data_IF_943750011119
#
_entry.id   IF_943750011119
#
_cell.length_a   1.000
_cell.length_b   1.000
_cell.length_c   1.000
_cell.angle_alpha   90.00
_cell.angle_beta   90.00
_cell.angle_gamma   90.00
#
_symmetry.space_group_name_H-M   'P 1'
#
loop_
_entity.id
_entity.type
_entity.pdbx_description
1 polymer ?
#
# COMPACT_ATOMS: atom_id res chain seq x y z
N UNK A 1 -41.29 6.20 -44.98
CA UNK A 1 -42.80 5.39 -45.20
C UNK A 1 -43.85 4.96 -44.19
N UNK A 2 -44.70 6.00 -44.27
CA UNK A 2 -45.57 5.96 -43.07
C UNK A 2 -46.17 4.60 -42.31
N UNK A 3 -46.31 4.42 -40.95
CA UNK A 3 -47.75 4.29 -41.11
C UNK A 3 -48.33 4.19 -39.48
N UNK A 4 -49.02 4.88 -39.16
CA UNK A 4 -50.00 5.44 -38.49
C UNK A 4 -50.74 3.99 -37.89
N UNK A 5 -51.20 3.79 -36.56
CA UNK A 5 -52.75 3.43 -36.81
C UNK A 5 -53.38 3.77 -34.98
N UNK A 6 -53.70 4.56 -34.57
CA UNK A 6 -55.15 5.01 -33.78
C UNK A 6 -56.10 4.15 -33.17
N UNK A 7 -56.32 4.18 -32.05
CA UNK A 7 -57.70 4.26 -31.23
C UNK A 7 -58.12 3.06 -30.89
N UNK A 8 -58.48 2.81 -29.90
CA UNK A 8 -59.67 3.43 -29.27
C UNK A 8 -60.12 2.85 -27.61
N UNK A 9 -60.66 4.31 -27.31
CA UNK A 9 -61.13 4.13 -26.17
C UNK A 9 -62.72 2.69 -26.25
N UNK A 10 -62.66 2.69 -24.52
CA UNK A 10 -63.97 2.33 -24.05
C UNK A 10 -64.05 2.40 -22.52
N UNK A 11 -65.11 3.25 -21.94
CA UNK A 11 -65.52 3.68 -20.45
C UNK A 11 -66.54 2.49 -20.28
N UNK A 12 -66.44 1.85 -19.06
CA UNK A 12 -67.28 1.43 -18.29
C UNK A 12 -67.42 1.80 -16.95
N UNK A 13 -68.47 2.28 -16.91
CA UNK A 13 -68.26 2.82 -15.13
C UNK A 13 -69.14 1.60 -14.67
N UNK A 14 -69.09 1.17 -13.48
CA UNK A 14 -69.52 0.52 -12.43
C UNK A 14 -69.61 1.13 -11.39
N UNK A 15 -70.51 1.77 -10.40
CA UNK A 15 -70.77 1.99 -9.12
C UNK A 15 -70.80 0.99 -8.41
N UNK A 16 -69.81 0.74 -7.53
CA UNK A 16 -70.37 0.02 -5.98
C UNK A 16 -69.84 0.70 -4.82
N UNK A 17 -71.13 0.60 -3.93
CA UNK A 17 -71.03 1.60 -2.47
C UNK A 17 -69.84 1.38 -1.92
N UNK A 18 -69.54 2.30 -1.17
CA UNK A 18 -68.26 2.71 0.05
C UNK A 18 -68.94 2.38 0.97
N UNK A 19 -68.33 1.10 1.65
CA UNK A 19 -68.65 1.02 3.19
C UNK A 19 -67.46 1.08 3.72
N UNK A 20 -67.65 2.57 4.52
CA UNK A 20 -66.54 2.85 5.31
C UNK A 20 -66.11 2.40 6.76
N UNK A 21 -65.25 1.15 6.31
CA UNK A 21 -64.93 0.40 7.97
C UNK A 21 -63.78 1.33 8.07
N UNK A 22 -64.17 2.02 9.50
CA UNK A 22 -62.88 2.67 10.43
C UNK A 22 -62.32 1.67 10.79
N UNK A 23 -61.42 1.13 10.39
CA UNK A 23 -60.44 0.05 11.47
C UNK A 23 -60.09 1.67 12.11
N UNK A 24 -59.60 1.84 13.72
CA UNK A 24 -58.71 2.41 14.08
C UNK A 24 -57.34 1.77 13.74
N UNK A 25 -56.20 2.24 13.04
CA UNK A 25 -54.90 2.10 12.78
C UNK A 25 -54.34 2.76 13.91
N UNK A 26 -54.58 1.83 14.70
CA UNK A 26 -53.24 1.81 16.18
C UNK A 26 -51.95 1.31 15.42
N UNK A 27 -51.71 1.78 14.45
CA UNK A 27 -50.04 1.41 14.33
C UNK A 27 -49.43 2.42 15.33
N UNK A 28 -48.73 1.96 15.98
CA UNK A 28 -47.77 2.02 17.11
C UNK A 28 -46.55 1.27 16.20
N UNK A 29 -46.31 1.55 14.94
CA UNK A 29 -44.92 1.41 14.13
C UNK A 29 -43.97 2.09 14.81
N UNK A 30 -42.96 1.37 15.95
CA UNK A 30 -42.15 2.30 16.51
C UNK A 30 -41.33 2.51 14.91
N UNK A 31 -41.04 3.37 14.26
CA UNK A 31 -40.63 3.67 13.17
C UNK A 31 -38.80 3.59 13.94
N UNK A 32 -38.11 2.93 13.39
CA UNK A 32 -36.50 2.82 13.92
C UNK A 32 -36.19 4.47 13.51
N UNK A 33 -35.28 5.02 14.62
CA UNK A 33 -35.04 6.24 14.40
C UNK A 33 -34.18 6.59 13.25
N UNK A 34 -33.95 7.70 12.45
CA UNK A 34 -33.18 7.93 11.37
C UNK A 34 -31.56 8.44 11.80
N UNK A 35 -30.87 8.07 11.38
CA UNK A 35 -29.48 8.48 11.85
C UNK A 35 -28.59 8.17 10.41
N UNK A 36 -28.04 9.30 10.48
CA UNK A 36 -26.77 9.10 9.18
C UNK A 36 -25.93 9.91 9.98
N UNK A 37 -24.17 9.24 9.26
CA UNK A 37 -22.91 10.08 9.53
C UNK A 37 -22.66 10.29 8.10
N UNK A 38 -22.48 11.60 7.74
CA UNK A 38 -22.21 12.31 6.60
C UNK A 38 -20.15 11.73 6.02
N UNK A 39 -19.35 11.54 7.30
CA UNK A 39 -18.13 10.48 7.13
C UNK A 39 -17.62 10.00 8.20
N UNK A 40 -17.94 8.42 7.61
CA UNK A 40 -18.03 7.26 8.49
C UNK A 40 -16.37 6.84 9.00
N UNK A 41 -15.27 7.37 7.99
CA UNK A 41 -14.01 7.03 8.18
C UNK A 41 -13.56 8.35 7.95
N UNK A 42 -12.19 8.61 9.55
CA UNK A 42 -11.73 10.32 9.68
C UNK A 42 -10.62 9.64 9.85
N UNK A 43 -9.47 10.49 8.79
CA UNK A 43 -7.95 10.56 9.20
C UNK A 43 -8.34 12.22 10.03
N UNK A 44 -7.46 11.40 11.06
CA UNK A 44 -6.32 12.88 11.49
C UNK A 44 -5.07 13.09 11.60
N UNK A 45 -4.76 14.32 11.40
CA UNK A 45 -3.30 15.01 11.48
C UNK A 45 -2.73 13.62 12.55
N UNK A 46 -1.16 13.73 12.51
CA UNK A 46 -0.33 13.49 13.48
C UNK A 46 -0.58 14.39 14.60
N UNK A 47 -0.18 15.79 14.37
CA UNK A 47 -0.78 17.19 15.40
C UNK A 47 -1.97 16.87 15.94
N UNK A 48 -2.11 17.56 17.37
CA UNK A 48 -3.29 17.45 17.98
C UNK A 48 -4.23 18.62 17.44
N UNK A 49 -5.44 17.82 17.36
CA UNK A 49 -6.46 19.32 16.68
C UNK A 49 -7.98 18.89 16.91
N UNK A 50 -8.47 19.73 17.67
CA UNK A 50 -10.67 19.46 17.40
C UNK A 50 -10.73 19.33 16.40
N UNK A 51 -11.66 17.97 16.10
CA UNK A 51 -12.43 17.79 14.59
C UNK A 51 -13.77 17.45 15.06
N UNK A 52 -15.04 18.41 14.24
CA UNK A 52 -16.22 18.43 14.27
C UNK A 52 -16.42 16.82 13.26
N UNK A 53 -17.79 16.19 13.98
CA UNK A 53 -18.32 15.34 13.37
C UNK A 53 -19.90 15.33 13.37
N UNK A 54 -20.27 15.39 12.22
CA UNK A 54 -21.85 16.31 12.00
C UNK A 54 -22.53 14.37 11.92
N UNK A 55 -23.29 14.69 12.97
CA UNK A 55 -24.85 13.80 12.81
C UNK A 55 -26.26 14.36 12.73
N UNK A 56 -26.42 13.09 11.58
CA UNK A 56 -28.17 13.72 11.44
C UNK A 56 -29.14 12.80 11.73
N UNK A 57 -29.91 13.03 12.73
CA UNK A 57 -30.62 12.02 13.55
C UNK A 57 -32.01 12.76 14.01
N UNK A 58 -33.29 12.29 13.51
CA UNK A 58 -34.71 12.83 14.38
C UNK A 58 -35.03 12.14 15.58
N UNK A 59 -34.23 11.97 16.18
CA UNK A 59 -34.38 11.16 17.55
C UNK A 59 -32.69 11.47 18.46
N UNK A 60 -33.19 10.91 19.73
CA UNK A 60 -32.03 11.55 20.56
C UNK A 60 -30.70 9.49 20.38
N UNK A 61 -29.99 10.73 20.38
CA UNK A 61 -28.87 9.69 20.17
C UNK A 61 -27.76 9.56 20.95
N UNK A 62 -26.57 9.00 20.54
CA UNK A 62 -25.47 8.48 21.81
C UNK A 62 -24.56 8.09 20.93
N UNK A 63 -23.18 7.89 21.52
CA UNK A 63 -22.19 7.61 21.26
C UNK A 63 -21.38 7.11 22.42
N UNK A 64 -20.96 5.75 21.71
CA UNK A 64 -19.86 4.78 22.96
C UNK A 64 -18.80 4.31 22.16
N UNK A 65 -17.49 4.16 22.92
CA UNK A 65 -16.32 4.15 22.03
C UNK A 65 -15.15 3.40 23.70
N UNK A 66 -14.46 2.45 23.07
CA UNK A 66 -13.37 1.83 24.16
C UNK A 66 -12.43 3.60 24.65
N UNK A 67 -12.81 3.10 25.97
CA UNK A 67 -11.98 4.27 26.84
C UNK A 67 -9.99 4.57 25.93
N UNK A 68 -10.06 5.38 26.13
CA UNK A 68 -8.31 5.91 25.00
C UNK A 68 -7.95 6.95 26.11
N UNK A 69 -7.02 6.94 26.39
CA UNK A 69 -5.82 8.05 26.29
C UNK A 69 -5.58 9.25 25.78
N UNK A 70 -5.88 8.88 24.01
CA UNK A 70 -5.20 9.86 23.21
C UNK A 70 -6.49 10.74 22.69
N UNK A 71 -7.58 10.15 22.84
CA UNK A 71 -8.55 11.22 22.32
C UNK A 71 -9.89 11.60 23.26
N UNK A 72 -10.99 12.14 23.32
CA UNK A 72 -12.18 12.32 23.74
C UNK A 72 -12.93 13.14 23.25
N UNK A 73 -14.64 13.09 23.60
CA UNK A 73 -15.50 13.67 22.81
C UNK A 73 -15.84 14.56 24.18
N UNK A 74 -16.47 16.12 23.88
CA UNK A 74 -17.42 16.78 24.39
C UNK A 74 -18.25 16.17 24.39
N UNK A 75 -18.78 15.23 24.25
CA UNK A 75 -20.46 14.98 25.08
C UNK A 75 -19.77 13.35 24.29
N UNK A 76 -21.33 12.55 24.75
CA UNK A 76 -21.20 11.36 24.83
C UNK A 76 -23.07 10.79 24.24
N UNK A 77 -24.10 12.03 24.11
CA UNK A 77 -25.32 11.70 23.59
C UNK A 77 -26.16 12.88 23.60
N UNK A 78 -27.02 13.48 22.57
CA UNK A 78 -27.22 14.29 22.26
C UNK A 78 -28.77 14.81 22.05
N UNK A 79 -29.92 15.01 22.09
CA UNK A 79 -30.89 15.32 21.27
C UNK A 79 -30.71 15.67 19.69
N UNK A 80 -32.14 15.33 19.21
CA UNK A 80 -31.83 15.31 17.62
C UNK A 80 -31.65 16.94 16.98
N UNK A 81 -31.52 17.87 18.16
CA UNK A 81 -31.59 19.20 17.59
C UNK A 81 -30.18 19.30 17.36
N UNK A 82 -29.26 18.40 17.76
CA UNK A 82 -27.76 18.51 17.86
C UNK A 82 -27.14 17.82 16.60
N UNK A 83 -26.07 18.77 15.74
CA UNK A 83 -26.03 17.90 14.83
C UNK A 83 -24.46 17.34 14.48
N UNK A 84 -23.87 17.66 15.64
CA UNK A 84 -22.23 17.71 15.55
C UNK A 84 -22.21 17.03 17.07
N UNK A 85 -20.64 16.29 17.16
CA UNK A 85 -20.04 16.46 18.38
C UNK A 85 -18.32 16.36 18.02
N UNK A 86 -18.03 17.13 19.04
CA UNK A 86 -16.32 17.18 18.74
C UNK A 86 -15.41 16.46 19.08
N UNK A 87 -14.36 15.28 18.90
CA UNK A 87 -13.56 14.55 18.91
C UNK A 87 -11.97 15.78 19.18
N UNK A 88 -11.49 15.63 20.28
CA UNK A 88 -10.36 15.92 20.72
C UNK A 88 -9.19 14.84 20.88
N UNK A 89 -8.16 15.80 20.48
CA UNK A 89 -7.32 14.19 20.39
C UNK A 89 -5.82 14.46 20.39
N UNK A 90 -4.57 14.12 21.33
CA UNK A 90 -3.51 14.51 21.30
C UNK A 90 -2.52 14.23 20.29
N UNK A 91 -1.42 14.96 20.01
CA UNK A 91 -0.50 14.74 19.12
C UNK A 91 0.13 13.67 19.32
N UNK A 92 0.34 12.71 18.04
CA UNK A 92 0.79 11.43 17.98
C UNK A 92 2.00 11.46 17.50
N UNK A 93 3.05 11.72 18.57
CA UNK A 93 4.47 11.26 18.39
C UNK A 93 5.28 9.92 18.11
N UNK A 94 4.24 8.66 18.07
CA UNK A 94 5.07 7.84 17.47
C UNK A 94 5.28 7.65 15.96
N UNK A 95 5.74 6.84 15.42
CA UNK A 95 6.08 6.15 14.45
C UNK A 95 5.12 5.34 13.75
N UNK A 96 4.06 5.01 14.72
CA UNK A 96 2.51 3.89 14.21
C UNK A 96 1.59 4.64 14.21
N UNK A 97 0.80 4.35 13.51
CA UNK A 97 -0.80 4.81 13.42
C UNK A 97 -1.23 4.32 15.01
N UNK A 98 -2.35 5.13 15.08
CA UNK A 98 -3.47 4.75 16.11
C UNK A 98 -4.87 4.95 15.15
N UNK A 99 -5.65 3.79 16.06
CA UNK A 99 -6.90 3.77 15.10
C UNK A 99 -7.90 3.02 16.73
N UNK A 100 -9.27 4.19 16.25
CA UNK A 100 -10.45 3.90 17.53
C UNK A 100 -11.79 4.19 16.53
N UNK A 101 -12.20 3.23 16.94
CA UNK A 101 -14.03 3.14 16.46
C UNK A 101 -14.86 4.24 17.64
N UNK A 102 -15.69 4.60 16.85
CA UNK A 102 -17.03 5.66 17.53
C UNK A 102 -18.01 4.89 16.97
N UNK A 103 -19.32 4.21 18.12
CA UNK A 103 -20.11 4.10 17.63
C UNK A 103 -21.37 5.14 17.85
N UNK A 104 -21.63 5.32 17.02
CA UNK A 104 -23.40 6.17 17.22
C UNK A 104 -24.35 5.47 17.23
N UNK A 105 -25.64 5.55 18.67
CA UNK A 105 -26.62 4.95 17.78
C UNK A 105 -27.44 5.94 18.56
N UNK A 106 -28.91 5.63 17.85
CA UNK A 106 -30.49 6.14 18.34
C UNK A 106 -30.43 5.56 20.04
N UNK A 107 -31.39 6.16 20.85
CA UNK A 107 -31.38 5.99 22.46
C UNK A 107 -32.44 5.02 22.24
N UNK A 108 -33.24 4.33 21.51
CA UNK A 108 -33.59 3.07 21.27
C UNK A 108 -33.14 1.77 21.20
N UNK A 109 -31.45 2.17 20.09
CA UNK A 109 -30.81 0.81 20.11
C UNK A 109 -30.78 0.72 18.81
N UNK A 110 -32.04 0.77 17.94
CA UNK A 110 -32.65 -0.11 16.82
C UNK A 110 -31.88 0.47 15.40
N UNK A 111 -31.45 1.49 15.45
CA UNK A 111 -30.17 2.33 14.52
C UNK A 111 -29.12 2.48 15.07
N UNK A 112 -27.65 2.13 14.56
CA UNK A 112 -26.47 2.63 14.93
C UNK A 112 -25.70 2.56 13.61
N UNK A 113 -24.04 3.33 13.67
CA UNK A 113 -23.13 3.38 12.79
C UNK A 113 -21.72 3.18 13.34
N UNK A 114 -20.73 3.48 12.95
CA UNK A 114 -19.31 3.37 13.22
C UNK A 114 -18.59 4.18 12.38
N UNK A 115 -17.59 5.00 13.43
CA UNK A 115 -17.49 5.91 12.72
C UNK A 115 -15.52 5.59 12.76
N UNK A 116 -14.86 5.51 12.22
CA UNK A 116 -13.79 4.78 12.40
C UNK A 116 -13.14 5.91 11.97
N UNK A 117 -11.91 6.28 13.41
CA UNK A 117 -10.75 7.21 13.29
C UNK A 117 -9.81 6.14 13.00
N UNK A 118 -8.81 6.83 12.68
CA UNK A 118 -7.19 6.77 12.46
C UNK A 118 -6.21 7.75 12.29
N UNK A 119 -5.52 8.19 13.42
CA UNK A 119 -4.52 9.00 13.28
C UNK A 119 -2.96 8.75 12.82
N UNK A 120 -3.02 9.47 11.54
CA UNK A 120 -1.54 9.17 11.21
C UNK A 120 -0.48 9.32 12.32
N UNK A 121 0.42 8.65 11.72
CA UNK A 121 2.11 9.07 12.21
C UNK A 121 2.84 10.41 11.64
N UNK A 122 3.30 10.85 12.96
CA UNK A 122 3.78 12.21 12.52
C UNK A 122 5.62 12.41 11.62
N UNK A 123 6.12 10.77 11.85
CA UNK A 123 7.34 11.21 10.91
C UNK A 123 6.94 9.74 10.20
N UNK A 124 6.99 9.58 8.87
CA UNK A 124 7.09 8.78 7.87
C UNK A 124 8.44 8.06 7.81
N UNK A 125 8.85 7.20 7.65
CA UNK A 125 9.90 6.86 7.10
C UNK A 125 10.07 5.49 5.97
N UNK A 126 11.54 5.46 5.58
CA UNK A 126 11.65 4.36 4.46
C UNK A 126 13.41 3.55 5.44
N UNK A 127 13.38 2.74 5.41
CA UNK A 127 15.23 2.09 6.40
C UNK A 127 14.97 1.00 5.12
N UNK A 128 16.17 1.03 4.53
CA UNK A 128 16.50 0.13 4.06
C UNK A 128 17.61 -1.14 4.90
N UNK A 129 18.29 -2.06 4.87
CA UNK A 129 18.70 -2.61 5.66
C UNK A 129 20.40 -2.76 5.34
N UNK A 130 20.44 -2.00 4.15
CA UNK A 130 21.51 -1.09 4.02
C UNK A 130 21.75 0.12 3.12
N UNK A 131 22.43 1.00 3.35
CA UNK A 131 22.55 2.10 2.45
C UNK A 131 23.07 1.80 0.87
N UNK A 132 23.67 0.69 1.38
CA UNK A 132 25.17 0.26 0.18
C UNK A 132 24.79 -1.09 -0.23
N UNK A 133 24.79 -1.19 -1.59
CA UNK A 133 25.20 -3.38 -2.09
C UNK A 133 25.83 -3.35 -3.12
N UNK A 134 26.73 -4.29 -3.09
CA UNK A 134 27.87 -4.75 -3.85
C UNK A 134 26.70 -5.81 -5.01
N UNK A 135 27.32 -5.57 -6.21
CA UNK A 135 26.55 -6.63 -7.37
C UNK A 135 27.55 -7.09 -7.94
N UNK A 136 27.16 -8.43 -8.79
CA UNK A 136 27.72 -9.22 -9.31
C UNK A 136 27.85 -8.80 -10.44
N UNK A 137 29.06 -8.89 -11.12
CA UNK A 137 29.14 -8.45 -12.55
C UNK A 137 28.40 -9.16 -13.80
N UNK A 138 28.08 -10.38 -13.28
CA UNK A 138 26.61 -11.01 -14.16
C UNK A 138 25.27 -10.51 -14.35
N UNK A 139 25.22 -9.54 -13.34
CA UNK A 139 23.64 -8.89 -12.81
C UNK A 139 22.73 -9.66 -12.28
N UNK A 140 21.75 -9.89 -12.49
CA UNK A 140 20.28 -10.92 -12.58
C UNK A 140 19.28 -10.11 -11.00
N UNK A 141 18.42 -10.83 -10.51
CA UNK A 141 17.96 -10.89 -9.85
C UNK A 141 18.29 -10.43 -8.09
N UNK A 142 18.09 -9.36 -6.84
CA UNK A 142 18.27 -8.78 -6.13
C UNK A 142 17.18 -8.61 -5.42
N UNK A 143 17.35 -8.04 -4.21
CA UNK A 143 16.45 -8.03 -2.62
C UNK A 143 17.50 -7.77 -1.87
N UNK A 144 16.52 -6.65 -1.00
CA UNK A 144 16.84 -6.01 0.31
C UNK A 144 15.72 -5.74 1.22
N UNK A 145 15.63 -5.75 2.67
CA UNK A 145 14.90 -5.69 3.20
C UNK A 145 14.39 -4.33 3.33
N UNK A 146 13.26 -3.85 3.44
CA UNK A 146 13.13 -2.48 3.59
C UNK A 146 12.00 -2.62 5.16
N UNK A 147 12.00 -1.99 5.74
CA UNK A 147 11.33 -1.57 7.05
C UNK A 147 10.60 0.28 7.29
N UNK A 148 9.44 0.07 6.95
CA UNK A 148 8.58 1.39 6.43
C UNK A 148 7.35 1.56 7.54
N UNK A 149 6.64 2.37 7.80
CA UNK A 149 5.67 2.61 8.52
C UNK A 149 4.38 3.17 7.41
N UNK A 150 4.77 2.86 5.91
CA UNK A 150 4.26 4.18 5.13
C UNK A 150 3.45 2.61 4.38
N UNK A 151 2.71 2.78 3.62
CA UNK A 151 1.86 1.54 2.72
C UNK A 151 3.07 1.51 1.35
N UNK A 152 3.87 0.28 1.10
CA UNK A 152 4.37 -0.13 0.62
C UNK A 152 3.86 0.04 -1.30
N UNK A 153 2.52 0.32 -1.43
CA UNK A 153 2.36 0.71 -2.74
C UNK A 153 1.97 2.08 -3.06
N UNK A 154 2.72 3.20 -2.27
CA UNK A 154 2.82 4.04 -1.95
C UNK A 154 4.14 4.86 -2.21
N UNK A 155 5.21 3.67 -1.93
CA UNK A 155 6.36 4.26 -1.72
C UNK A 155 6.99 4.29 -3.61
N UNK A 156 7.49 5.55 -4.14
CA UNK A 156 7.90 5.45 -5.19
C UNK A 156 9.68 5.35 -5.51
N UNK A 157 9.63 4.35 -6.29
CA UNK A 157 11.06 3.80 -6.33
C UNK A 157 11.52 4.53 -7.73
N UNK A 158 13.06 5.01 -7.80
CA UNK A 158 13.14 5.90 -8.60
C UNK A 158 15.16 5.43 -8.54
N UNK A 159 15.54 4.47 -10.30
CA UNK A 159 16.50 4.22 -10.19
C UNK A 159 17.26 5.09 -10.86
N UNK A 160 18.48 5.75 -10.45
CA UNK A 160 19.31 6.66 -11.13
C UNK A 160 20.19 6.51 -12.82
N UNK A 161 19.46 5.22 -12.85
CA UNK A 161 20.61 4.36 -13.81
C UNK A 161 19.44 3.46 -14.80
N UNK A 162 20.13 3.35 -16.19
CA UNK A 162 19.11 2.26 -16.89
C UNK A 162 19.76 0.98 -16.94
N UNK A 163 20.39 0.53 -16.24
CA UNK A 163 20.85 -0.62 -15.62
C UNK A 163 20.11 -1.10 -14.47
N UNK A 164 19.38 -0.87 -13.64
CA UNK A 164 18.59 -1.25 -13.04
C UNK A 164 17.13 -1.36 -13.58
N UNK A 165 16.54 -2.43 -14.01
CA UNK A 165 15.18 -2.73 -14.38
C UNK A 165 14.29 -3.60 -13.38
N UNK A 166 13.12 -3.80 -13.70
CA UNK A 166 11.77 -4.23 -13.25
C UNK A 166 11.87 -4.03 -11.48
N UNK A 167 12.17 -3.07 -10.63
CA UNK A 167 12.14 -3.10 -9.60
C UNK A 167 10.21 -2.62 -8.95
N UNK A 168 10.28 -3.30 -7.70
CA UNK A 168 9.28 -3.28 -6.68
C UNK A 168 9.55 -3.43 -5.29
N UNK A 169 8.55 -3.45 -4.79
CA UNK A 169 8.56 -3.64 -3.26
C UNK A 169 7.26 -4.67 -2.98
N UNK A 170 7.77 -5.46 -2.26
CA UNK A 170 6.68 -6.36 -2.11
C UNK A 170 7.07 -7.41 -0.54
N UNK A 171 6.01 -7.28 0.07
CA UNK A 171 6.26 -8.24 1.70
C UNK A 171 7.87 -7.74 2.59
N UNK A 172 7.60 -6.52 2.73
CA UNK A 172 9.11 -5.89 3.07
C UNK A 172 10.38 -5.63 2.74
N UNK A 173 10.48 -6.01 1.07
CA UNK A 173 11.42 -6.65 0.51
C UNK A 173 11.34 -5.63 -0.88
N UNK A 174 12.81 -4.78 -1.29
CA UNK A 174 12.99 -4.07 -2.34
C UNK A 174 13.11 -5.20 -3.19
N UNK A 175 13.00 -5.41 -4.51
CA UNK A 175 13.62 -6.31 -5.87
C UNK A 175 13.51 -5.52 -6.98
N UNK A 176 14.65 -5.65 -7.29
CA UNK A 176 15.25 -5.41 -8.64
C UNK A 176 16.43 -6.09 -9.36
N UNK A 177 16.02 -6.00 -10.64
CA UNK A 177 16.79 -6.87 -11.61
C UNK A 177 18.33 -5.91 -12.24
N UNK A 178 19.38 -6.41 -12.11
CA UNK A 178 20.38 -5.63 -13.18
C UNK A 178 20.84 -5.98 -13.94
N UNK A 179 21.41 -5.26 -15.10
CA UNK A 179 21.86 -5.88 -16.45
C UNK A 179 23.84 -6.54 -16.44
N UNK A 180 24.45 -7.00 -16.83
CA UNK A 180 25.58 -7.57 -16.91
C UNK A 180 25.92 -6.38 -17.10
N UNK A 181 27.33 -6.34 -16.58
CA UNK A 181 28.19 -5.30 -16.70
C UNK A 181 29.77 -6.10 -17.10
N UNK A 182 29.74 -5.86 -18.71
CA UNK A 182 31.21 -6.06 -19.09
C UNK A 182 32.50 -5.50 -19.54
N UNK A 183 31.81 -4.14 -19.16
CA UNK A 183 32.78 -2.90 -19.94
C UNK A 183 33.72 -2.37 -18.87
N UNK A 184 33.36 -1.62 -17.40
CA UNK A 184 33.76 -0.86 -16.31
C UNK A 184 33.09 -0.80 -15.23
N UNK A 185 33.89 -0.98 -14.04
CA UNK A 185 33.20 -0.89 -12.70
C UNK A 185 32.09 0.58 -12.74
N UNK A 186 31.16 0.08 -12.40
CA UNK A 186 29.66 1.32 -12.32
C UNK A 186 28.87 1.28 -11.18
N UNK A 187 28.73 2.56 -10.76
CA UNK A 187 27.58 3.37 -9.64
C UNK A 187 26.40 3.92 -10.42
N UNK A 188 25.51 3.19 -9.00
CA UNK A 188 24.17 3.73 -9.29
C UNK A 188 23.36 3.98 -8.10
N UNK A 189 22.65 4.23 -7.89
CA UNK A 189 21.42 4.29 -6.97
C UNK A 189 20.22 4.09 -6.83
N UNK A 190 19.35 3.54 -6.14
CA UNK A 190 18.07 3.88 -5.97
C UNK A 190 17.10 4.36 -4.79
N UNK A 191 16.40 5.52 -5.45
CA UNK A 191 15.68 6.56 -4.49
C UNK A 191 14.16 5.72 -4.17
N UNK A 192 14.10 5.98 -2.81
CA UNK A 192 12.94 5.29 -2.03
C UNK A 192 12.10 6.54 -1.52
N UNK A 193 10.99 6.86 -1.96
CA UNK A 193 10.48 8.29 -1.53
C UNK A 193 8.80 8.07 -1.22
N UNK A 194 8.38 8.93 -0.57
CA UNK A 194 7.25 8.70 -0.18
C UNK A 194 6.52 10.61 -0.18
N UNK A 195 5.46 11.02 -0.77
CA UNK A 195 5.11 11.76 -0.19
C UNK A 195 3.45 11.94 -0.43
N UNK A 196 2.66 12.53 1.12
CA UNK A 196 1.14 12.30 0.96
C UNK A 196 0.39 14.01 1.25
N UNK A 197 -0.60 13.22 0.37
CA UNK A 197 -1.40 14.93 0.68
C UNK A 197 -1.58 15.56 1.97
N UNK A 198 -1.21 14.99 3.19
CA UNK A 198 -0.61 16.17 4.47
C UNK A 198 0.49 15.88 4.30
N UNK A 199 1.56 16.39 3.24
CA UNK A 199 2.82 16.90 3.38
C UNK A 199 3.81 15.93 4.39
N UNK A 200 3.65 14.84 4.78
CA UNK A 200 4.98 13.90 5.44
C UNK A 200 5.60 13.49 4.08
N UNK A 201 6.74 13.36 4.59
CA UNK A 201 7.77 13.05 3.33
C UNK A 201 8.45 12.38 4.17
N UNK A 202 9.34 11.27 3.46
CA UNK A 202 10.32 10.18 3.60
C UNK A 202 10.93 9.89 2.01
N UNK A 203 11.84 9.66 2.76
CA UNK A 203 13.33 9.53 1.47
C UNK A 203 14.53 8.94 1.59
N UNK A 204 14.62 7.77 1.02
CA UNK A 204 16.47 7.29 1.50
C UNK A 204 16.90 6.98 0.11
N UNK A 205 17.61 6.91 0.00
CA UNK A 205 18.87 6.32 -0.96
C UNK A 205 19.91 4.89 -0.88
N UNK A 206 19.77 3.54 -2.14
CA UNK A 206 20.11 2.89 -1.65
C UNK A 206 21.62 3.17 -2.62
N UNK A 207 23.08 2.97 -2.64
CA UNK A 207 23.71 3.00 -3.54
C UNK A 207 23.84 1.54 -4.27
N UNK A 208 24.39 1.55 -5.13
CA UNK A 208 25.16 0.43 -5.95
C UNK A 208 26.35 0.37 -6.75
N UNK A 209 26.91 -0.62 -6.54
CA UNK A 209 28.39 -0.62 -7.20
C UNK A 209 28.66 -1.85 -7.74
N UNK A 210 28.57 -1.77 -9.08
CA UNK A 210 29.16 -3.36 -9.94
C UNK A 210 30.04 -3.23 -10.50
N UNK A 211 31.01 -4.43 -10.00
CA UNK A 211 32.39 -4.66 -10.67
C UNK A 211 32.01 -4.56 -12.29
N UNK A 212 33.16 -5.09 -12.74
CA UNK A 212 32.77 -5.29 -14.96
C UNK A 212 33.74 -6.94 -14.67
N UNK A 213 33.42 -7.36 -15.45
CA UNK A 213 34.40 -8.82 -16.45
C UNK A 213 33.87 -8.56 -17.46
N UNK A 214 34.98 -8.46 -18.26
CA UNK A 214 34.61 -9.03 -19.91
C UNK A 214 34.06 -10.02 -20.25
N UNK A 215 34.49 -11.14 -19.00
CA UNK A 215 33.65 -12.69 -18.94
C UNK A 215 32.49 -12.93 -18.64
N UNK A 216 31.67 -11.70 -18.17
CA UNK A 216 30.81 -11.43 -17.89
C UNK A 216 29.36 -11.93 -18.41
N UNK A 217 29.49 -12.66 -19.56
CA UNK A 217 28.45 -12.87 -20.69
C UNK A 217 28.87 -13.94 -21.32
N UNK A 218 29.97 -14.51 -20.47
CA UNK A 218 30.62 -15.78 -21.19
C UNK A 218 29.64 -17.22 -20.42
N UNK A 219 29.49 -18.00 -21.07
CA UNK A 219 28.76 -19.57 -20.65
C UNK A 219 29.82 -20.43 -19.40
N UNK A 220 29.08 -20.98 -18.58
CA UNK A 220 30.04 -21.54 -17.56
C UNK A 220 30.26 -23.02 -18.26
N UNK A 221 31.13 -23.64 -18.63
CA UNK A 221 31.14 -25.15 -19.06
C UNK A 221 32.11 -25.70 -18.53
N UNK A 222 31.58 -26.84 -18.62
CA UNK A 222 32.46 -28.55 -18.49
C UNK A 222 33.60 -28.26 -18.17
N UNK A 223 35.10 -28.91 -17.31
CA UNK A 223 36.09 -28.99 -17.86
C UNK A 223 36.21 -30.23 -19.31
N UNK A 224 35.28 -31.16 -19.18
CA UNK A 224 35.26 -31.69 -20.25
C UNK A 224 35.06 -31.49 -21.55
N UNK A 225 34.13 -30.08 -21.14
CA UNK A 225 33.48 -30.22 -22.24
C UNK A 225 34.51 -28.86 -23.15
N UNK A 226 35.41 -27.95 -22.08
CA UNK A 226 36.63 -27.18 -22.89
C UNK A 226 37.83 -28.20 -23.66
N UNK A 227 37.84 -29.91 -23.11
CA UNK A 227 38.90 -31.05 -23.55
C UNK A 227 38.61 -31.01 -24.67
N UNK A 228 37.16 -30.99 -25.31
CA UNK A 228 36.49 -31.57 -26.87
C UNK A 228 36.55 -30.31 -27.38
N UNK A 229 37.01 -29.00 -27.51
CA UNK A 229 37.08 -27.76 -27.99
C UNK A 229 38.19 -28.41 -29.15
N UNK A 230 38.41 -27.55 -30.17
CA UNK A 230 39.77 -27.59 -31.64
C UNK A 230 40.66 -27.14 -31.62
N UNK A 231 41.50 -27.65 -31.44
CA UNK A 231 43.16 -26.94 -30.95
C UNK A 231 43.01 -25.81 -31.42
N UNK A 232 43.22 -24.41 -31.49
CA UNK A 232 43.54 -23.17 -32.21
C UNK A 232 41.94 -22.20 -32.40
N UNK A 233 41.37 -22.93 -31.65
CA UNK A 233 39.59 -21.49 -31.50
C UNK A 233 38.76 -22.05 -30.81
N UNK A 234 38.40 -21.42 -29.89
CA UNK A 234 37.29 -21.02 -29.23
C UNK A 234 36.48 -19.91 -29.76
N UNK A 235 35.36 -20.22 -30.65
CA UNK A 235 34.87 -19.10 -30.82
C UNK A 235 33.70 -18.50 -30.09
N UNK A 236 33.24 -19.03 -28.96
CA UNK A 236 32.77 -18.45 -27.80
C UNK A 236 32.92 -18.00 -26.74
N UNK A 237 32.60 -17.57 -26.17
CA UNK A 237 32.88 -16.78 -24.56
C UNK A 237 32.89 -17.79 -23.56
N UNK A 238 33.43 -18.56 -23.32
CA UNK A 238 33.02 -19.62 -21.88
C UNK A 238 34.16 -19.79 -21.14
N UNK A 239 33.76 -20.12 -20.06
CA UNK A 239 34.91 -19.98 -18.55
C UNK A 239 34.15 -21.22 -18.09
N UNK A 240 35.56 -21.71 -17.02
CA UNK A 240 35.10 -22.84 -16.42
C UNK A 240 35.59 -21.91 -14.75
N UNK A 241 34.71 -22.82 -14.09
CA UNK A 241 35.02 -22.54 -12.28
C UNK A 241 35.62 -23.96 -11.46
N UNK A 242 36.69 -23.77 -10.77
CA UNK A 242 37.71 -24.46 -10.54
C UNK A 242 38.23 -24.52 -9.00
N UNK A 243 38.15 -25.11 -8.08
CA UNK A 243 38.81 -24.83 -6.76
C UNK A 243 40.45 -24.80 -6.84
N UNK A 244 40.81 -24.36 -6.72
CA UNK A 244 42.34 -24.23 -6.36
C UNK A 244 43.23 -25.35 -5.34
N UNK A 245 43.12 -26.63 -5.56
CA UNK A 245 43.48 -27.06 -4.27
C UNK A 245 45.12 -27.04 -4.12
N UNK A 246 45.62 -26.49 -4.58
CA UNK A 246 47.04 -26.86 -4.37
C UNK A 246 47.88 -25.30 -4.79
N UNK A 247 48.23 -24.33 -3.86
CA UNK A 247 49.57 -23.40 -4.48
C UNK A 247 51.07 -23.85 -4.44
N UNK A 248 51.65 -24.82 -5.02
CA UNK A 248 52.73 -25.22 -4.85
C UNK A 248 53.96 -24.15 -5.46
N UNK A 249 54.85 -24.19 -4.17
CA UNK A 249 56.34 -23.10 -4.74
C UNK A 249 56.81 -23.73 -5.79
N UNK A 250 56.51 -24.95 -6.23
CA UNK A 250 57.49 -25.60 -7.30
C UNK A 250 56.24 -26.20 -8.64
N UNK A 251 56.67 -25.48 -9.57
CA UNK A 251 56.49 -25.39 -11.03
C UNK A 251 55.06 -26.53 -11.83
N UNK A 252 54.18 -26.32 -11.17
CA UNK A 252 53.03 -27.64 -11.75
C UNK A 252 52.75 -26.59 -12.47
N UNK A 253 52.57 -25.58 -13.28
CA UNK A 253 51.93 -24.52 -13.99
C UNK A 253 53.19 -24.20 -14.91
N UNK A 254 53.54 -24.64 -16.20
CA UNK A 254 54.29 -23.49 -16.71
C UNK A 254 54.06 -22.54 -16.86
N UNK A 255 55.12 -21.50 -16.33
CA UNK A 255 55.10 -20.29 -16.86
C UNK A 255 53.89 -19.97 -18.61
N UNK A 256 53.23 -19.04 -18.40
CA UNK A 256 52.67 -18.57 -19.79
C UNK A 256 51.60 -19.24 -20.10
N UNK A 257 50.70 -20.12 -19.01
CA UNK A 257 49.36 -20.62 -19.61
C UNK A 257 48.41 -20.18 -18.77
N UNK A 258 47.79 -19.12 -19.02
CA UNK A 258 46.78 -18.08 -18.61
C UNK A 258 46.06 -17.70 -19.89
#
# INVERSE_FOLDING_TARGET
MNMKIKDSIAWAAFGAVMAIIMFPSCSDENEAGILEITNNEIILQAEGAPVQVEVKSNTEWRIDFAESTWFSTDIRGAQSSRTYFTVTYDENISDSERFCDIRVFTKDGKTSDVIKIKQLSRYPFIVPASDNMELFTKGGEYNMDISTNVPETDIVITPTVEWVKEYRISDGKLYFNTETNSQSPRTGSIVLSYDDQYQRKATTTINLSQAYSEYANAELVSYPTVYGYPVGGITNNVYIEGTIVATGTSKNFPNNRY
#
